data_IF_859605776351
#
_entry.id   IF_859605776351
#
_cell.length_a   1.000
_cell.length_b   1.000
_cell.length_c   1.000
_cell.angle_alpha   90.00
_cell.angle_beta   90.00
_cell.angle_gamma   90.00
#
_symmetry.space_group_name_H-M   'P 1'
#
loop_
_entity.id
_entity.type
_entity.pdbx_description
1 polymer ?
#
# COMPACT_ATOMS: atom_id res chain seq x y z
N UNK A 1 6.19 19.48 5.74
CA UNK A 1 4.83 19.68 6.12
C UNK A 1 4.17 19.24 5.03
N UNK A 2 3.73 19.86 4.26
CA UNK A 2 3.08 19.41 3.26
C UNK A 2 3.28 18.58 2.32
N UNK A 3 4.30 18.46 1.83
CA UNK A 3 4.82 16.57 0.87
C UNK A 3 4.00 15.55 1.47
N UNK A 4 4.52 15.38 3.15
CA UNK A 4 3.90 14.61 4.25
C UNK A 4 2.44 14.29 4.25
N UNK A 5 1.88 14.99 4.51
CA UNK A 5 0.33 14.94 4.67
C UNK A 5 -0.04 14.86 3.07
N UNK A 6 0.50 15.37 1.97
CA UNK A 6 0.45 14.73 0.86
C UNK A 6 0.02 13.30 0.20
N UNK A 7 1.57 12.60 0.88
CA UNK A 7 1.78 11.09 0.53
C UNK A 7 0.71 10.57 1.82
N UNK A 8 0.22 11.29 2.74
CA UNK A 8 -0.91 10.39 3.36
C UNK A 8 -1.51 11.03 3.54
N UNK A 9 -2.41 11.91 2.29
CA UNK A 9 -3.70 11.72 1.53
C UNK A 9 -3.86 10.83 0.82
N UNK A 10 -2.79 11.06 -0.44
CA UNK A 10 -2.85 9.99 -1.22
C UNK A 10 -2.66 8.44 -1.18
N UNK A 11 -2.21 7.99 0.01
CA UNK A 11 -2.23 6.54 0.47
C UNK A 11 -3.47 6.05 1.18
N UNK A 12 -4.01 7.26 1.90
CA UNK A 12 -5.59 7.08 2.60
C UNK A 12 -6.81 7.01 1.40
N UNK A 13 -6.73 8.03 0.27
CA UNK A 13 -7.67 7.95 -0.99
C UNK A 13 -7.20 6.79 -1.63
N UNK A 14 -6.00 5.87 -2.06
CA UNK A 14 -5.97 5.06 -2.37
C UNK A 14 -6.47 3.69 -2.28
N UNK A 15 -5.94 3.41 -0.71
CA UNK A 15 -6.37 2.18 0.31
C UNK A 15 -7.65 2.62 0.28
N UNK A 16 -8.48 3.71 0.34
CA UNK A 16 -9.65 3.90 0.43
C UNK A 16 -10.31 3.14 -0.97
N UNK A 17 -10.33 4.00 -1.82
CA UNK A 17 -10.71 3.56 -3.26
C UNK A 17 -10.44 1.75 -3.37
N UNK A 18 -9.31 1.57 -2.99
CA UNK A 18 -9.65 -0.17 -3.50
C UNK A 18 -10.08 -1.20 -2.17
N UNK A 19 -10.64 -0.48 -1.31
CA UNK A 19 -11.54 -1.17 -0.16
C UNK A 19 -12.57 -0.84 -0.69
N UNK A 20 -13.40 -0.15 -1.47
CA UNK A 20 -14.93 -0.36 -2.22
C UNK A 20 -14.75 -1.49 -3.02
N UNK A 21 -13.47 -1.42 -4.06
CA UNK A 21 -13.50 -3.12 -4.73
C UNK A 21 -13.97 -4.41 -4.26
N UNK A 22 -14.11 -4.25 -2.17
CA UNK A 22 -13.95 -5.75 -2.13
C UNK A 22 -15.11 -6.52 -2.20
N UNK A 23 -15.15 -7.86 -1.78
CA UNK A 23 -15.96 -8.85 -1.43
C UNK A 23 -17.39 -8.43 -1.15
N UNK A 24 -18.40 -8.20 -1.61
CA UNK A 24 -19.69 -8.33 -1.33
C UNK A 24 -20.10 -9.67 -0.32
N UNK A 25 -19.47 -10.72 -0.10
CA UNK A 25 -19.47 -11.65 0.86
C UNK A 25 -19.34 -11.28 2.47
N UNK A 26 -21.04 -11.27 2.77
CA UNK A 26 -20.98 -11.17 4.44
C UNK A 26 -19.99 -11.74 5.07
N UNK A 27 -19.06 -12.99 5.12
CA UNK A 27 -18.38 -13.86 5.76
C UNK A 27 -16.87 -13.53 5.52
N UNK A 28 -17.04 -11.93 4.78
CA UNK A 28 -15.26 -11.15 4.63
C UNK A 28 -15.53 -10.13 4.72
N UNK A 29 -14.53 -9.26 5.63
CA UNK A 29 -14.10 -8.13 5.92
C UNK A 29 -12.93 -7.36 5.17
N UNK A 30 -13.54 -6.32 4.27
CA UNK A 30 -12.02 -5.19 4.39
C UNK A 30 -11.82 -4.33 5.21
N UNK A 31 -10.67 -4.40 5.49
CA UNK A 31 -10.42 -3.55 7.07
C UNK A 31 -9.05 -2.33 6.31
N UNK A 32 -9.46 -0.84 6.36
CA UNK A 32 -8.32 -0.24 6.13
C UNK A 32 -8.19 0.31 7.61
N UNK A 33 -6.28 -0.01 8.11
CA UNK A 33 -5.77 0.29 8.81
C UNK A 33 -4.67 1.38 9.07
N UNK A 34 -5.30 2.75 9.80
CA UNK A 34 -4.29 3.79 9.00
C UNK A 34 -3.62 4.22 10.63
N UNK A 35 -2.27 3.88 10.18
CA UNK A 35 -1.44 4.16 11.99
C UNK A 35 -0.78 5.93 11.51
N UNK A 36 -1.20 6.64 11.66
CA UNK A 36 -0.85 8.40 11.07
C UNK A 36 -0.08 8.67 12.35
N UNK A 37 0.02 8.32 13.19
CA UNK A 37 1.25 8.56 14.22
C UNK A 37 2.55 7.72 13.83
N UNK A 38 2.59 6.58 13.72
CA UNK A 38 3.70 5.73 12.75
C UNK A 38 4.21 5.33 11.12
N UNK A 39 3.15 6.38 10.86
CA UNK A 39 2.97 6.37 9.66
C UNK A 39 2.72 4.78 8.52
N UNK A 40 1.86 4.44 9.01
CA UNK A 40 1.81 2.55 8.60
C UNK A 40 0.02 2.55 8.13
N UNK A 41 0.12 2.34 6.71
CA UNK A 41 -1.14 2.04 6.29
C UNK A 41 -1.27 0.73 5.42
N UNK A 42 -2.46 0.40 5.91
CA UNK A 42 -2.93 -1.29 4.83
C UNK A 42 -4.06 -1.70 4.67
N UNK A 43 -4.39 -2.15 3.67
CA UNK A 43 -5.41 -3.05 3.34
C UNK A 43 -5.33 -4.10 3.62
N UNK A 44 -6.59 -4.40 4.79
CA UNK A 44 -6.52 -6.17 4.93
C UNK A 44 -7.63 -6.88 4.77
N UNK A 45 -7.62 -8.05 4.50
CA UNK A 45 -9.16 -8.71 4.15
C UNK A 45 -8.96 -10.40 5.36
N UNK A 46 -10.20 -10.01 6.14
CA UNK A 46 -10.03 -10.83 6.84
C UNK A 46 -11.21 -11.61 7.27
N UNK A 47 -11.48 -12.89 7.14
CA UNK A 47 -12.58 -13.48 6.86
C UNK A 47 -12.52 -15.02 6.87
N UNK A 48 -14.13 -15.82 6.24
CA UNK A 48 -13.88 -16.87 5.62
C UNK A 48 -14.17 -17.51 4.03
N UNK A 49 -13.72 -18.09 3.20
CA UNK A 49 -13.72 -18.37 2.43
C UNK A 49 -14.33 -19.69 2.64
N UNK A 50 -15.75 -20.06 2.42
CA UNK A 50 -15.81 -21.22 3.31
C UNK A 50 -15.53 -22.02 3.98
N UNK A 51 -14.78 -22.74 4.30
CA UNK A 51 -14.12 -23.11 5.49
C UNK A 51 -12.64 -23.02 5.59
N UNK A 52 -11.92 -21.66 4.69
CA UNK A 52 -10.74 -21.66 4.70
C UNK A 52 -10.89 -20.13 5.68
N UNK A 53 -9.86 -20.02 6.33
CA UNK A 53 -9.72 -18.64 7.32
C UNK A 53 -8.77 -17.96 5.76
N UNK A 54 -9.54 -16.51 5.78
CA UNK A 54 -8.91 -15.63 5.23
C UNK A 54 -8.04 -14.75 6.31
N UNK A 55 -6.97 -14.17 6.14
CA UNK A 55 -6.54 -13.54 6.88
C UNK A 55 -4.95 -12.81 6.03
N UNK A 56 -5.53 -11.60 5.33
CA UNK A 56 -4.62 -11.68 3.75
C UNK A 56 -4.66 -9.70 3.99
N UNK A 57 -2.99 -9.34 3.79
CA UNK A 57 -2.46 -8.12 3.52
C UNK A 57 -2.41 -7.67 2.13
N UNK A 58 -3.04 -6.87 1.55
CA UNK A 58 -3.92 -6.65 0.18
C UNK A 58 -2.80 -5.80 -0.11
N UNK A 59 -2.45 -4.92 0.31
CA UNK A 59 -1.83 -3.37 0.59
C UNK A 59 -1.12 -3.32 1.92
N UNK A 60 0.42 -3.22 1.78
CA UNK A 60 1.05 -1.98 3.39
C UNK A 60 1.92 -1.04 2.51
N UNK A 61 1.68 0.33 2.66
CA UNK A 61 2.64 0.84 2.57
C UNK A 61 3.05 1.54 3.91
N UNK A 62 4.34 1.94 3.93
CA UNK A 62 4.65 2.81 5.07
C UNK A 62 5.28 4.82 4.39
N UNK A 63 5.21 5.26 5.23
CA UNK A 63 6.05 6.40 4.99
C UNK A 63 7.52 6.65 5.77
N UNK A 64 8.66 6.42 5.47
CA UNK A 64 9.59 6.25 6.19
C UNK A 64 10.66 7.39 5.13
N UNK A 65 11.59 8.08 6.17
CA UNK A 65 12.77 9.21 5.79
C UNK A 65 12.02 9.61 4.00
N UNK A 66 11.04 10.20 4.54
CA UNK A 66 10.49 11.18 3.47
C UNK A 66 10.06 10.09 2.59
N UNK A 67 9.92 9.32 2.22
CA UNK A 67 9.63 8.38 0.71
C UNK A 67 8.26 7.45 1.50
N UNK A 68 7.55 6.63 0.18
CA UNK A 68 6.74 5.89 0.53
C UNK A 68 7.04 4.03 0.40
N UNK A 69 7.29 3.81 1.61
CA UNK A 69 7.47 2.27 1.30
C UNK A 69 6.08 0.95 1.00
N UNK A 70 6.87 0.75 -0.49
CA UNK A 70 5.77 -0.56 -1.06
C UNK A 70 6.10 -1.77 -0.23
N UNK A 71 5.81 -2.46 0.80
CA UNK A 71 6.15 -3.23 1.51
C UNK A 71 5.22 -4.44 1.24
N UNK A 72 3.87 -4.55 0.36
CA UNK A 72 2.75 -5.56 0.45
C UNK A 72 2.46 -5.40 -1.15
N UNK A 73 2.41 -5.97 -1.99
CA UNK A 73 1.47 -5.81 -2.92
C UNK A 73 0.66 -6.71 -3.46
N UNK A 74 -0.32 -7.73 -3.02
CA UNK A 74 -0.56 -9.20 -3.64
C UNK A 74 -1.80 -9.18 -4.37
N UNK A 75 -1.64 -8.04 -5.37
CA UNK A 75 -2.61 -7.50 -6.96
C UNK A 75 -1.60 -7.75 -7.75
N UNK A 76 -2.28 -7.45 -9.01
CA UNK A 76 -1.42 -7.68 -10.24
C UNK A 76 -1.73 -6.00 -10.50
N UNK A 77 -2.04 -5.25 -9.77
CA UNK A 77 -1.74 -3.31 -9.72
C UNK A 77 -0.57 -2.66 -9.63
N UNK A 78 -0.17 -2.43 -11.05
CA UNK A 78 0.99 -1.41 -10.99
C UNK A 78 0.96 -0.27 -9.83
N UNK A 79 1.24 -0.31 -8.27
CA UNK A 79 1.62 0.95 -7.76
C UNK A 79 2.05 2.22 -8.35
N UNK A 80 3.40 1.79 -8.96
CA UNK A 80 4.24 2.69 -9.40
C UNK A 80 3.16 3.65 -10.38
N UNK A 81 2.58 2.91 -11.07
CA UNK A 81 2.17 3.70 -12.24
C UNK A 81 1.33 4.44 -11.52
N UNK A 82 -0.18 4.04 -10.66
CA UNK A 82 -0.80 4.53 -9.88
C UNK A 82 -0.51 5.74 -9.55
N UNK A 83 0.26 5.50 -8.59
CA UNK A 83 1.08 6.60 -7.64
C UNK A 83 1.38 7.85 -8.96
N UNK A 84 2.21 7.66 -9.34
CA UNK A 84 2.83 8.68 -10.35
C UNK A 84 1.74 9.31 -11.32
N UNK A 85 0.67 8.98 -11.64
CA UNK A 85 -0.46 9.52 -12.23
C UNK A 85 -0.86 10.44 -11.32
N UNK A 86 -1.29 10.26 -9.71
CA UNK A 86 -1.10 10.81 -8.82
C UNK A 86 -0.26 12.36 -8.23
N UNK A 87 1.01 12.14 -9.07
CA UNK A 87 2.11 12.86 -9.02
C UNK A 87 3.17 12.95 -7.85
N UNK A 88 3.26 11.23 -7.75
CA UNK A 88 4.35 11.23 -6.55
C UNK A 88 5.49 10.12 -7.79
N UNK A 89 6.57 10.67 -8.27
CA UNK A 89 7.35 10.21 -8.92
C UNK A 89 8.10 8.61 -8.25
N UNK A 90 8.15 7.64 -9.13
CA UNK A 90 8.76 6.38 -8.95
C UNK A 90 9.93 6.23 -7.98
N UNK A 91 10.93 7.57 -7.88
CA UNK A 91 12.05 8.32 -7.64
C UNK A 91 11.79 8.46 -6.05
N UNK A 92 10.11 8.71 -5.36
CA UNK A 92 9.61 9.12 -3.94
C UNK A 92 9.05 7.22 -3.55
N UNK A 93 8.98 6.49 -4.26
CA UNK A 93 8.37 5.37 -4.07
C UNK A 93 9.88 4.37 -3.96
N UNK A 94 9.66 3.52 -2.65
CA UNK A 94 10.83 2.34 -1.81
C UNK A 94 9.89 1.20 -2.36
N UNK A 95 10.40 0.17 -3.18
CA UNK A 95 9.78 -1.49 -3.30
C UNK A 95 10.48 -1.84 -1.85
N UNK A 96 9.60 -2.14 -0.69
CA UNK A 96 10.06 -2.14 0.44
C UNK A 96 10.39 -4.23 0.01
N UNK A 97 9.83 -4.50 -0.63
CA UNK A 97 10.08 -6.36 -0.59
C UNK A 97 11.24 -7.04 -1.42
N UNK A 98 11.46 -5.96 -2.01
CA UNK A 98 12.52 -6.01 -2.71
C UNK A 98 13.91 -6.21 -1.75
N UNK A 99 14.55 -7.41 -1.84
CA UNK A 99 16.19 -6.95 -1.29
C UNK A 99 16.75 -6.00 -1.02
N UNK A 100 17.56 -5.79 0.04
CA UNK A 100 18.18 -3.88 -0.44
C UNK A 100 19.03 -3.87 -1.75
N UNK A 101 19.67 -5.38 -1.72
CA UNK A 101 20.66 -4.62 -2.98
C UNK A 101 20.30 -5.28 -4.30
N UNK A 102 19.14 -5.37 -4.41
CA UNK A 102 18.17 -5.74 -5.60
C UNK A 102 17.43 -4.19 -5.95
N UNK A 103 17.17 -3.34 -5.24
CA UNK A 103 16.67 -2.22 -5.74
C UNK A 103 17.36 -1.02 -6.86
N UNK A 104 18.40 -1.09 -6.43
CA UNK A 104 19.25 0.06 -7.33
C UNK A 104 19.31 -0.67 -9.06
N UNK A 105 18.52 -2.25 -8.97
CA UNK A 105 18.61 -2.45 -10.61
C UNK A 105 16.99 -2.51 -10.97
N UNK A 106 16.07 -1.56 -10.12
CA UNK A 106 14.65 -0.93 -10.44
C UNK A 106 14.47 0.56 -10.63
N UNK A 107 13.43 0.42 -11.28
CA UNK A 107 12.98 1.97 -11.69
C UNK A 107 12.57 2.96 -10.80
N UNK A 108 12.62 2.40 -9.01
CA UNK A 108 12.47 3.09 -8.17
C UNK A 108 13.34 3.41 -6.87
N UNK A 109 13.20 4.65 -6.28
CA UNK A 109 14.45 4.36 -4.61
C UNK A 109 15.04 3.16 -4.42
N UNK A 110 16.12 3.78 -3.70
CA UNK A 110 16.44 2.21 -3.03
C UNK A 110 16.58 2.28 -1.15
N UNK A 111 16.08 3.58 -0.66
CA UNK A 111 15.87 3.97 0.53
C UNK A 111 15.16 5.38 0.62
#
# INVERSE_FOLDING_TARGET
MDKLNYYRQCLREFLTQYANYGSQDQNMETQLIFDTENDHYLLLRTGWDKKRRVHSCIFHFDIKDGKIWLQENNTDIDVGDELEERGISKQEIVIGFHYPSLRQHSQYAVS
#
